data_IF_040489560454
#
_entry.id   IF_040489560454
#
_cell.length_a   1.000
_cell.length_b   1.000
_cell.length_c   1.000
_cell.angle_alpha   90.00
_cell.angle_beta   90.00
_cell.angle_gamma   90.00
#
_symmetry.space_group_name_H-M   'P 1'
#
loop_
_entity.id
_entity.type
_entity.pdbx_description
1 polymer ?
#
# COMPACT_ATOMS: atom_id res chain seq x y z
N UNK A 1 79.70 -35.74 -13.86
CA UNK A 1 78.96 -34.47 -14.16
C UNK A 1 77.75 -34.92 -14.33
N UNK A 2 76.56 -34.16 -13.35
CA UNK A 2 75.14 -34.38 -13.11
C UNK A 2 74.50 -33.65 -14.36
N UNK A 3 73.59 -34.01 -15.25
CA UNK A 3 72.97 -32.58 -16.64
C UNK A 3 71.84 -32.80 -15.36
N UNK A 4 71.53 -31.14 -15.50
CA UNK A 4 70.57 -30.61 -14.82
C UNK A 4 68.99 -30.51 -15.51
N UNK A 5 68.24 -30.94 -16.00
CA UNK A 5 67.32 -30.56 -16.45
C UNK A 5 65.75 -29.27 -16.30
N UNK A 6 65.77 -28.68 -17.48
CA UNK A 6 65.24 -27.68 -16.59
C UNK A 6 63.67 -27.93 -17.10
N UNK A 7 62.60 -27.79 -15.71
CA UNK A 7 61.32 -28.03 -15.96
C UNK A 7 60.63 -26.74 -16.29
N UNK A 8 60.21 -26.90 -17.48
CA UNK A 8 59.07 -25.50 -17.65
C UNK A 8 57.95 -25.67 -16.84
N UNK A 9 57.78 -25.14 -16.27
CA UNK A 9 56.16 -25.12 -15.69
C UNK A 9 55.40 -23.75 -15.94
N UNK A 10 54.61 -24.40 -17.01
CA UNK A 10 53.94 -23.58 -18.37
C UNK A 10 52.33 -23.61 -16.92
N UNK A 11 52.71 -22.19 -16.36
CA UNK A 11 50.74 -21.71 -16.06
C UNK A 11 50.06 -21.11 -16.84
N UNK A 12 49.13 -22.35 -16.84
CA UNK A 12 47.99 -22.26 -17.55
C UNK A 12 47.21 -20.96 -16.64
N UNK A 13 47.51 -19.60 -17.01
CA UNK A 13 46.54 -18.85 -16.59
C UNK A 13 45.08 -18.44 -17.41
N UNK A 14 43.75 -19.28 -16.78
CA UNK A 14 42.73 -19.12 -17.27
C UNK A 14 42.31 -17.84 -17.03
N UNK A 15 42.43 -16.83 -18.38
CA UNK A 15 41.73 -15.70 -18.44
C UNK A 15 40.03 -16.20 -18.74
N UNK A 16 39.20 -15.67 -17.30
CA UNK A 16 37.78 -16.15 -17.03
C UNK A 16 37.78 -14.30 -17.42
N UNK A 17 37.19 -14.64 -18.92
CA UNK A 17 36.86 -13.12 -19.68
C UNK A 17 35.59 -13.23 -19.01
N UNK A 18 35.03 -12.49 -17.75
CA UNK A 18 33.61 -11.88 -17.67
C UNK A 18 33.13 -10.86 -18.87
N UNK A 19 32.13 -12.00 -19.49
CA UNK A 19 31.71 -10.93 -20.56
C UNK A 19 30.39 -9.83 -19.46
N UNK A 20 30.99 -8.64 -19.44
CA UNK A 20 30.19 -8.11 -19.14
C UNK A 20 29.02 -7.70 -19.99
N UNK A 21 28.05 -7.76 -19.95
CA UNK A 21 26.68 -8.23 -21.23
C UNK A 21 26.71 -6.44 -21.31
N UNK A 22 27.41 -5.72 -22.00
CA UNK A 22 26.73 -4.54 -22.69
C UNK A 22 25.56 -4.56 -22.48
N UNK A 23 24.80 -3.88 -21.76
CA UNK A 23 23.15 -2.86 -22.19
C UNK A 23 23.05 -2.28 -23.60
N UNK A 24 22.20 -3.42 -24.69
CA UNK A 24 22.15 -2.72 -25.76
C UNK A 24 21.06 -2.07 -25.60
N UNK A 25 19.89 -1.68 -24.82
CA UNK A 25 18.92 -1.40 -24.89
C UNK A 25 18.26 0.33 -24.90
N UNK A 26 19.35 1.18 -24.24
CA UNK A 26 19.36 2.33 -23.96
C UNK A 26 18.74 2.92 -22.75
N UNK A 27 18.29 1.84 -22.60
CA UNK A 27 17.19 2.51 -21.21
C UNK A 27 17.77 1.92 -19.71
N UNK A 28 17.41 3.20 -19.51
CA UNK A 28 17.64 2.93 -17.41
C UNK A 28 16.14 2.64 -16.85
N UNK A 29 15.50 1.54 -16.08
CA UNK A 29 14.73 1.29 -15.47
C UNK A 29 14.77 1.48 -14.04
N UNK A 30 14.21 2.29 -13.39
CA UNK A 30 14.13 2.72 -11.99
C UNK A 30 12.79 2.51 -11.13
N UNK A 31 12.82 1.92 -9.75
CA UNK A 31 11.31 1.89 -8.69
C UNK A 31 11.25 3.18 -8.65
N UNK A 32 10.86 4.41 -8.24
CA UNK A 32 10.37 5.32 -7.58
C UNK A 32 9.47 5.10 -6.23
N UNK A 33 10.07 5.49 -4.86
CA UNK A 33 9.02 4.38 -3.60
C UNK A 33 9.57 6.71 -2.97
N UNK A 34 8.07 6.65 -2.93
CA UNK A 34 7.91 8.05 -2.14
C UNK A 34 7.33 8.16 -0.89
N UNK A 35 7.62 8.68 0.13
CA UNK A 35 7.17 8.77 1.64
C UNK A 35 5.87 8.68 1.72
N UNK A 36 5.59 8.39 2.60
CA UNK A 36 4.07 8.42 3.52
C UNK A 36 3.92 10.08 3.22
N UNK A 37 2.26 10.49 3.16
CA UNK A 37 2.09 11.99 3.17
C UNK A 37 0.36 12.10 4.18
N UNK A 38 0.21 13.10 4.34
CA UNK A 38 -0.73 13.42 5.30
C UNK A 38 -2.04 12.55 5.19
N UNK A 39 -2.77 12.96 4.30
CA UNK A 39 -3.84 12.48 3.47
C UNK A 39 -3.70 10.80 3.61
N UNK A 40 -5.21 10.46 3.97
CA UNK A 40 -5.46 8.67 4.15
C UNK A 40 -4.98 8.00 2.79
N UNK A 41 -5.35 8.65 1.68
CA UNK A 41 -4.87 7.69 -0.03
C UNK A 41 -3.19 7.84 0.37
N UNK A 42 -2.68 8.43 0.91
CA UNK A 42 -1.31 8.72 0.60
C UNK A 42 -0.56 8.08 1.98
N UNK A 43 -1.13 8.13 2.93
CA UNK A 43 -0.35 7.44 4.49
C UNK A 43 0.46 6.19 3.94
N UNK A 44 0.47 5.59 3.23
CA UNK A 44 0.83 4.37 3.09
C UNK A 44 2.37 4.31 2.13
N UNK A 45 2.61 5.75 1.71
CA UNK A 45 3.24 6.37 0.34
C UNK A 45 3.17 5.88 -0.97
N UNK A 46 3.92 5.69 -1.87
CA UNK A 46 3.79 5.03 -2.93
C UNK A 46 4.93 4.97 -4.09
N UNK A 47 4.88 3.97 -5.23
CA UNK A 47 5.50 3.50 -5.95
C UNK A 47 5.20 3.85 -7.34
N UNK A 48 6.41 4.21 -8.07
CA UNK A 48 6.01 4.35 -9.70
C UNK A 48 7.73 3.57 -10.16
N UNK A 49 7.44 3.62 -11.76
CA UNK A 49 8.27 2.89 -12.08
C UNK A 49 8.66 4.35 -13.53
N UNK A 50 10.08 4.68 -13.11
CA UNK A 50 10.84 5.70 -14.45
C UNK A 50 11.18 4.69 -15.48
N UNK A 51 11.11 5.28 -16.38
CA UNK A 51 12.34 4.82 -17.67
C UNK A 51 12.89 5.97 -18.04
N UNK A 52 13.85 5.74 -18.52
CA UNK A 52 14.92 6.69 -19.01
C UNK A 52 15.50 6.09 -20.42
N UNK A 53 15.09 6.84 -21.49
CA UNK A 53 15.77 6.60 -23.09
C UNK A 53 16.79 7.38 -23.54
N UNK A 54 18.15 6.93 -23.39
CA UNK A 54 19.24 7.58 -23.86
C UNK A 54 18.87 8.24 -25.63
N UNK A 55 18.68 7.20 -26.35
CA UNK A 55 18.58 7.32 -27.35
C UNK A 55 17.03 8.51 -28.09
N UNK A 56 16.22 8.28 -27.96
CA UNK A 56 14.87 9.12 -28.03
C UNK A 56 14.99 10.32 -26.64
N UNK A 57 16.22 10.39 -26.06
CA UNK A 57 15.71 11.42 -24.75
C UNK A 57 14.85 11.61 -23.68
N UNK A 58 14.00 10.53 -23.84
CA UNK A 58 12.55 10.39 -22.97
C UNK A 58 13.00 10.24 -21.80
N UNK A 59 12.33 10.79 -20.64
CA UNK A 59 12.40 10.71 -19.37
C UNK A 59 10.98 10.53 -18.67
N UNK A 60 10.21 9.51 -18.08
CA UNK A 60 9.06 9.27 -17.96
C UNK A 60 8.53 8.24 -16.78
N UNK A 61 7.83 8.78 -16.23
CA UNK A 61 7.14 8.00 -15.25
C UNK A 61 5.70 7.46 -15.13
N UNK A 62 5.94 6.01 -14.91
CA UNK A 62 4.73 4.84 -14.99
C UNK A 62 4.02 4.73 -13.97
N UNK A 63 2.93 5.13 -13.64
CA UNK A 63 2.00 5.62 -12.20
C UNK A 63 1.15 5.14 -12.06
N UNK A 64 0.91 3.84 -11.52
CA UNK A 64 -0.06 3.16 -11.46
C UNK A 64 -0.69 3.92 -10.20
N UNK A 65 -2.43 3.62 -9.73
CA UNK A 65 -3.08 3.99 -9.30
C UNK A 65 -3.34 5.58 -9.12
N UNK A 66 -3.59 6.11 -10.19
CA UNK A 66 -3.94 7.39 -10.90
C UNK A 66 -5.33 7.10 -10.54
N UNK A 67 -6.33 8.40 -10.10
CA UNK A 67 -7.99 8.33 -10.02
C UNK A 67 -8.44 9.68 -10.17
N UNK A 68 -9.79 9.66 -10.46
CA UNK A 68 -9.87 11.43 -10.92
C UNK A 68 -11.20 11.83 -9.89
N UNK A 69 -10.90 12.67 -9.74
CA UNK A 69 -12.19 13.44 -8.65
C UNK A 69 -13.35 13.53 -9.77
N UNK A 70 -14.19 12.84 -10.30
CA UNK A 70 -15.15 13.48 -11.40
C UNK A 70 -16.46 13.19 -10.73
N UNK A 71 -17.54 14.04 -10.56
CA UNK A 71 -19.08 13.84 -9.98
C UNK A 71 -19.51 12.42 -9.71
N UNK A 72 -19.12 11.42 -10.21
CA UNK A 72 -19.95 9.24 -10.13
C UNK A 72 -18.75 9.75 -9.18
N UNK A 73 -17.34 9.66 -8.66
CA UNK A 73 -16.47 8.71 -7.89
C UNK A 73 -16.80 8.56 -6.43
N UNK A 74 -17.58 9.82 -5.93
CA UNK A 74 -17.86 8.66 -4.55
C UNK A 74 -18.93 7.40 -4.80
N UNK A 75 -19.88 7.57 -5.80
CA UNK A 75 -21.13 6.51 -6.17
C UNK A 75 -20.27 5.07 -6.39
N UNK A 76 -19.01 5.45 -7.11
CA UNK A 76 -18.61 4.51 -7.89
C UNK A 76 -17.39 3.87 -6.68
N UNK A 77 -16.26 4.55 -5.92
CA UNK A 77 -15.87 4.36 -4.85
C UNK A 77 -16.76 3.37 -4.07
N UNK A 78 -17.70 3.66 -3.34
CA UNK A 78 -18.69 3.16 -2.26
C UNK A 78 -19.12 1.62 -2.84
N UNK A 79 -19.46 1.51 -4.12
CA UNK A 79 -19.95 0.19 -4.68
C UNK A 79 -18.64 -0.33 -5.18
N UNK A 80 -17.30 -0.16 -5.04
CA UNK A 80 -15.83 -0.79 -5.39
C UNK A 80 -16.24 -0.65 -7.17
N UNK A 81 -16.71 -0.58 -7.49
CA UNK A 81 -16.63 -0.26 -8.87
C UNK A 81 -15.76 1.16 -10.00
N UNK A 82 -14.83 2.02 -9.45
CA UNK A 82 -14.12 2.74 -8.99
C UNK A 82 -13.04 2.34 -9.84
N UNK A 83 -12.87 2.32 -11.48
CA UNK A 83 -11.55 2.29 -12.01
C UNK A 83 -10.37 3.05 -11.91
N UNK A 84 -9.13 3.16 -11.24
CA UNK A 84 -7.90 3.53 -11.30
C UNK A 84 -6.86 3.20 -12.95
N UNK A 85 -6.09 4.05 -12.98
CA UNK A 85 -5.79 3.97 -13.93
C UNK A 85 -4.11 4.18 -14.01
N UNK A 86 -3.23 3.57 -15.39
CA UNK A 86 -1.50 3.81 -15.01
C UNK A 86 -1.56 5.21 -15.72
N UNK A 87 -1.28 6.25 -15.50
CA UNK A 87 -0.25 7.39 -16.01
C UNK A 87 0.76 7.88 -16.24
N UNK A 88 0.92 8.20 -17.25
CA UNK A 88 2.62 8.49 -17.89
C UNK A 88 2.71 9.72 -17.82
N UNK A 89 3.87 10.34 -16.88
CA UNK A 89 4.06 11.58 -16.77
C UNK A 89 5.53 11.81 -17.07
N UNK A 90 6.21 13.11 -16.91
CA UNK A 90 7.49 13.43 -17.50
C UNK A 90 7.99 13.16 -16.08
N UNK A 91 9.26 12.79 -15.75
CA UNK A 91 9.88 12.70 -14.24
C UNK A 91 10.40 14.07 -13.52
N UNK A 92 10.40 15.27 -14.54
CA UNK A 92 10.32 16.74 -13.80
C UNK A 92 9.49 16.78 -12.87
N UNK A 93 7.99 16.40 -13.62
CA UNK A 93 6.55 17.07 -13.51
C UNK A 93 6.07 15.88 -12.16
N UNK A 94 6.88 14.81 -11.70
CA UNK A 94 6.47 13.75 -10.99
C UNK A 94 6.99 14.19 -10.07
N UNK A 95 8.55 14.53 -9.77
CA UNK A 95 9.31 15.17 -8.93
C UNK A 95 8.60 16.04 -8.22
N UNK A 96 8.65 18.01 -8.96
CA UNK A 96 7.89 18.74 -8.81
C UNK A 96 6.76 18.52 -7.77
N UNK A 97 5.73 17.15 -7.92
CA UNK A 97 4.31 16.78 -7.36
C UNK A 97 4.91 16.65 -6.31
N UNK A 98 6.06 15.87 -5.68
CA UNK A 98 6.59 15.39 -4.81
C UNK A 98 7.07 16.41 -3.92
N UNK A 99 7.82 17.99 -4.24
CA UNK A 99 8.15 18.32 -3.41
C UNK A 99 7.34 19.48 -3.19
N UNK A 100 6.37 19.81 -3.90
CA UNK A 100 5.37 20.64 -3.40
C UNK A 100 4.44 19.85 -1.97
N UNK A 101 4.13 18.67 -1.78
CA UNK A 101 3.74 17.47 -1.14
C UNK A 101 4.78 17.78 0.33
N UNK A 102 5.78 18.10 0.08
CA UNK A 102 7.22 17.98 1.40
C UNK A 102 7.18 16.48 0.71
N UNK A 103 7.35 15.79 0.58
CA UNK A 103 6.91 13.93 0.17
C UNK A 103 8.76 13.63 -0.04
N UNK A 104 9.51 12.68 0.43
CA UNK A 104 10.70 12.29 0.39
C UNK A 104 10.57 11.55 -1.12
N UNK A 105 11.56 10.78 -1.94
CA UNK A 105 11.68 10.12 -3.04
C UNK A 105 13.02 9.33 -3.13
N UNK A 106 13.13 8.29 -3.17
CA UNK A 106 14.09 7.03 -2.92
C UNK A 106 14.19 6.81 -4.33
N UNK A 107 14.90 6.45 -5.22
CA UNK A 107 15.43 5.08 -6.66
C UNK A 107 15.94 4.58 -6.32
N UNK A 108 15.74 3.10 -7.23
CA UNK A 108 16.16 2.06 -6.57
C UNK A 108 16.43 1.68 -8.50
N UNK A 109 17.89 1.90 -9.32
CA UNK A 109 18.00 1.02 -10.59
C UNK A 109 17.73 -0.32 -10.44
N UNK A 110 16.81 -0.69 -11.37
CA UNK A 110 16.97 -2.08 -11.67
C UNK A 110 17.80 -2.70 -12.68
N UNK A 111 18.68 -3.85 -11.96
CA UNK A 111 19.62 -4.65 -12.69
C UNK A 111 19.16 -5.39 -13.73
N UNK A 112 18.75 -5.29 -14.95
CA UNK A 112 17.75 -5.67 -15.87
C UNK A 112 18.69 -6.01 -16.66
N UNK A 113 18.75 -6.92 -17.86
CA UNK A 113 19.29 -7.02 -18.77
C UNK A 113 18.95 -6.12 -20.08
N UNK A 114 19.09 -5.94 -20.86
CA UNK A 114 18.80 -4.90 -22.49
C UNK A 114 17.85 -5.77 -22.72
N UNK A 115 17.79 -6.96 -23.21
CA UNK A 115 16.22 -7.66 -23.59
C UNK A 115 15.27 -7.49 -22.46
N UNK A 116 15.57 -7.51 -21.13
CA UNK A 116 14.59 -7.73 -20.02
C UNK A 116 13.85 -5.95 -19.61
N UNK A 117 14.79 -4.92 -20.22
CA UNK A 117 14.28 -4.19 -20.04
C UNK A 117 13.64 -3.31 -21.57
N UNK A 118 13.88 -3.79 -22.51
CA UNK A 118 13.22 -3.70 -23.89
C UNK A 118 11.87 -4.56 -23.48
N UNK A 119 11.79 -5.83 -23.02
CA UNK A 119 10.24 -6.62 -22.60
C UNK A 119 9.37 -5.43 -21.23
N UNK A 120 9.88 -4.84 -20.58
CA UNK A 120 9.28 -4.61 -19.46
C UNK A 120 8.73 -3.05 -20.09
N UNK A 121 9.72 -2.34 -20.47
CA UNK A 121 9.12 -0.97 -21.24
C UNK A 121 8.06 -1.35 -22.11
N UNK A 122 8.44 -2.27 -23.00
CA UNK A 122 7.16 -2.59 -23.91
C UNK A 122 5.63 -3.10 -23.37
N UNK A 123 5.95 -3.90 -22.16
CA UNK A 123 4.96 -4.37 -20.97
C UNK A 123 4.47 -2.92 -20.85
N UNK A 124 5.17 -2.04 -20.16
CA UNK A 124 4.65 -0.71 -19.62
C UNK A 124 3.41 0.32 -20.63
N UNK A 125 4.37 0.35 -22.29
CA UNK A 125 3.44 1.11 -23.10
C UNK A 125 2.34 0.43 -23.20
N UNK A 126 2.44 -0.77 -23.31
CA UNK A 126 0.62 -1.48 -23.81
C UNK A 126 -0.24 -1.67 -22.38
N UNK A 127 0.48 -1.64 -20.97
CA UNK A 127 -0.29 -1.04 -20.35
C UNK A 127 -0.74 0.19 -20.25
N UNK A 128 0.06 0.93 -20.51
CA UNK A 128 -0.77 2.83 -20.47
C UNK A 128 -0.94 2.78 -22.26
N UNK A 129 -1.65 1.87 -22.89
CA UNK A 129 -2.12 2.54 -24.38
C UNK A 129 -3.93 1.98 -23.94
N UNK A 130 -4.20 2.75 -24.69
CA UNK A 130 -6.31 2.69 -24.89
C UNK A 130 -6.62 2.47 -23.58
N UNK A 131 -7.42 1.53 -23.46
CA UNK A 131 -8.41 0.52 -22.57
C UNK A 131 -7.59 0.02 -21.29
N UNK A 132 -6.33 -0.58 -21.87
CA UNK A 132 -5.92 -1.18 -21.09
C UNK A 132 -5.31 -0.28 -19.78
N UNK A 133 -4.90 0.92 -19.53
CA UNK A 133 -4.46 1.43 -18.34
C UNK A 133 -5.47 1.59 -17.68
N UNK A 134 -7.02 1.22 -17.84
CA UNK A 134 -8.15 1.14 -16.32
C UNK A 134 -7.56 -0.26 -16.18
N UNK A 135 -7.99 -0.49 -14.52
CA UNK A 135 -8.09 -1.27 -13.86
C UNK A 135 -8.85 -1.32 -12.55
N UNK A 136 -9.59 -1.95 -11.97
CA UNK A 136 -10.00 -2.16 -10.69
C UNK A 136 -9.36 -2.24 -9.75
N UNK A 137 -9.25 -1.42 -8.96
CA UNK A 137 -8.27 -1.32 -7.62
C UNK A 137 -8.44 -2.17 -6.37
N UNK A 138 -7.57 -3.20 -6.38
CA UNK A 138 -7.75 -3.93 -4.65
C UNK A 138 -6.45 -3.42 -4.10
N UNK A 139 -6.74 -2.62 -2.97
CA UNK A 139 -5.86 -2.30 -1.58
C UNK A 139 -4.43 -3.11 -1.38
N UNK A 140 -5.21 -4.90 -1.14
CA UNK A 140 -3.94 -5.60 -0.98
C UNK A 140 -3.16 -6.46 -2.24
N UNK A 141 -4.29 -6.62 -3.48
CA UNK A 141 -4.18 -7.17 -4.02
C UNK A 141 -3.45 -6.93 -5.95
N UNK A 142 -4.27 -5.33 -5.93
CA UNK A 142 -3.99 -5.03 -7.64
C UNK A 142 -4.23 -3.11 -7.29
N UNK A 143 -2.68 -2.98 -6.88
CA UNK A 143 -2.38 -1.15 -6.41
C UNK A 143 -0.97 -0.97 -6.74
N UNK A 144 -0.55 0.12 -6.70
CA UNK A 144 0.46 0.30 -7.53
C UNK A 144 1.70 -0.16 -7.12
N UNK A 145 1.93 -0.89 -6.00
CA UNK A 145 3.36 -1.86 -5.64
C UNK A 145 2.98 -3.11 -6.04
N UNK A 146 2.01 -3.31 -6.04
CA UNK A 146 1.73 -5.30 -6.53
C UNK A 146 2.19 -4.91 -7.79
N UNK A 147 1.27 -3.89 -8.78
CA UNK A 147 1.20 -3.85 -10.31
C UNK A 147 2.78 -3.69 -10.28
N UNK A 148 3.85 -3.07 -9.90
CA UNK A 148 5.06 -2.98 -10.24
C UNK A 148 5.52 -4.00 -9.81
N UNK A 149 5.96 -4.63 -8.81
CA UNK A 149 6.11 -6.31 -8.73
C UNK A 149 6.00 -7.13 -9.79
N UNK A 150 4.64 -7.28 -9.89
CA UNK A 150 4.13 -8.37 -11.17
C UNK A 150 4.97 -8.13 -12.45
N UNK A 151 4.75 -6.86 -12.82
CA UNK A 151 4.91 -6.42 -14.30
C UNK A 151 6.73 -6.72 -14.10
N UNK A 152 7.50 -6.42 -13.34
CA UNK A 152 9.08 -6.45 -13.06
C UNK A 152 9.00 -8.07 -12.78
N UNK A 153 8.92 -9.02 -12.40
CA UNK A 153 8.78 -10.68 -12.04
C UNK A 153 8.15 -11.07 -13.54
N UNK A 154 7.32 -10.61 -13.66
CA UNK A 154 6.55 -11.07 -15.13
C UNK A 154 7.64 -10.69 -16.82
N UNK A 155 8.80 -9.50 -16.71
CA UNK A 155 9.38 -9.11 -17.55
C UNK A 155 10.73 -9.70 -17.45
N UNK A 156 11.23 -10.68 -16.53
CA UNK A 156 12.58 -11.31 -16.37
C UNK A 156 12.82 -12.52 -16.74
N UNK A 157 13.68 -12.74 -17.69
CA UNK A 157 14.23 -14.08 -18.11
C UNK A 157 14.02 -15.49 -17.20
N UNK A 158 15.06 -14.62 -15.53
CA UNK A 158 14.59 -16.17 -14.77
C UNK A 158 13.91 -15.72 -13.62
N UNK A 159 13.13 -16.26 -12.72
CA UNK A 159 12.67 -16.15 -11.68
C UNK A 159 13.25 -15.00 -10.77
N UNK A 160 12.29 -14.07 -10.48
CA UNK A 160 12.44 -13.39 -9.21
C UNK A 160 12.50 -13.83 -7.81
N UNK A 161 13.92 -14.30 -6.95
CA UNK A 161 13.65 -14.88 -5.74
C UNK A 161 13.67 -13.19 -4.65
N UNK A 162 13.29 -13.92 -3.81
CA UNK A 162 12.82 -12.38 -2.71
C UNK A 162 13.26 -13.31 -1.29
N UNK A 163 14.49 -12.59 -0.64
CA UNK A 163 15.01 -12.73 0.34
C UNK A 163 13.63 -12.57 1.65
N UNK A 164 13.51 -13.43 2.57
CA UNK A 164 12.52 -12.83 3.88
C UNK A 164 12.44 -11.28 4.81
N UNK A 165 11.41 -10.89 3.78
CA UNK A 165 11.66 -9.24 4.37
C UNK A 165 9.96 -9.11 5.46
N UNK A 166 9.52 -10.24 6.23
CA UNK A 166 8.92 -9.97 7.25
C UNK A 166 9.32 -9.95 8.54
N UNK A 167 9.04 -8.62 8.64
CA UNK A 167 9.17 -7.73 9.80
C UNK A 167 8.92 -8.68 11.71
N UNK A 168 8.36 -9.57 11.65
CA UNK A 168 7.84 -10.34 12.69
C UNK A 168 7.32 -11.91 11.70
N UNK A 169 7.45 -12.76 12.29
CA UNK A 169 6.67 -14.19 12.18
C UNK A 169 5.17 -13.97 11.71
N UNK A 170 4.03 -14.35 11.19
CA UNK A 170 2.48 -14.46 10.93
C UNK A 170 1.73 -13.35 10.62
N UNK A 171 2.72 -12.03 10.62
CA UNK A 171 2.41 -10.69 10.61
C UNK A 171 1.09 -10.73 9.76
N UNK A 172 -0.15 -10.27 10.48
CA UNK A 172 -1.21 -10.09 9.42
C UNK A 172 -1.07 -9.20 8.69
N UNK A 173 -1.85 -8.74 7.41
CA UNK A 173 -2.53 -7.62 6.76
C UNK A 173 -2.77 -6.23 7.55
N UNK A 174 -3.95 -6.62 8.30
CA UNK A 174 -4.12 -5.58 9.30
C UNK A 174 -3.08 -5.21 10.00
N UNK A 175 -1.95 -5.74 10.95
CA UNK A 175 -0.90 -4.98 11.58
C UNK A 175 -0.13 -4.29 10.64
N UNK A 176 0.24 -4.58 9.26
CA UNK A 176 0.89 -4.03 8.27
C UNK A 176 0.12 -2.50 8.22
N UNK A 177 -1.52 -2.72 7.73
CA UNK A 177 -1.85 -1.31 7.28
C UNK A 177 -1.91 -0.62 8.92
N UNK A 178 -2.33 -0.80 10.24
CA UNK A 178 -1.99 -0.31 11.65
C UNK A 178 -0.74 0.17 12.00
N UNK A 179 0.51 -0.39 11.48
CA UNK A 179 1.45 0.12 11.62
C UNK A 179 1.76 1.23 10.90
N UNK A 180 1.61 1.06 9.66
CA UNK A 180 1.76 3.03 8.63
C UNK A 180 0.50 3.79 8.95
N UNK A 181 -0.72 3.37 9.60
CA UNK A 181 -1.75 4.55 10.17
C UNK A 181 -1.33 5.09 11.27
N UNK A 182 -0.40 3.79 12.21
CA UNK A 182 -0.24 4.42 13.54
C UNK A 182 0.95 5.75 13.29
N UNK A 183 2.05 4.98 12.78
CA UNK A 183 2.75 6.25 12.08
C UNK A 183 2.12 7.53 11.52
N UNK A 184 1.39 7.30 10.82
CA UNK A 184 0.92 8.69 10.26
C UNK A 184 -0.12 9.54 11.58
N UNK A 185 -0.05 8.89 12.81
CA UNK A 185 -1.03 9.10 13.69
C UNK A 185 -2.81 9.38 13.10
N UNK A 186 -3.12 8.34 12.14
CA UNK A 186 -4.83 8.31 11.83
C UNK A 186 -5.60 7.52 12.50
N UNK A 187 -5.75 7.65 13.40
CA UNK A 187 -6.14 6.22 14.95
C UNK A 187 -7.61 6.41 14.12
N UNK A 188 -8.14 7.83 13.88
CA UNK A 188 -9.77 7.39 13.39
C UNK A 188 -9.97 6.77 12.09
N UNK A 189 -8.86 7.13 11.31
CA UNK A 189 -9.25 6.38 9.75
C UNK A 189 -8.95 4.92 10.58
N UNK A 190 -7.90 4.76 11.20
CA UNK A 190 -7.48 3.15 12.24
C UNK A 190 -9.03 2.76 12.02
N UNK A 191 -9.39 3.37 13.13
CA UNK A 191 -10.84 2.70 13.81
C UNK A 191 -11.75 2.58 12.22
N UNK A 192 -11.97 3.38 11.39
CA UNK A 192 -12.94 3.04 10.12
C UNK A 192 -12.44 1.77 9.38
N UNK A 193 -11.05 1.55 9.16
CA UNK A 193 -10.87 0.73 8.28
C UNK A 193 -11.43 -0.55 9.90
N UNK A 194 -10.89 -0.68 10.49
CA UNK A 194 -11.14 -2.00 11.41
C UNK A 194 -12.68 -1.98 11.19
N UNK A 195 -13.41 -1.15 11.68
CA UNK A 195 -14.83 -1.40 11.03
C UNK A 195 -15.44 -1.64 9.90
N UNK A 196 -15.01 -1.29 9.09
CA UNK A 196 -15.84 -1.77 7.83
C UNK A 196 -14.61 -2.59 7.06
N UNK A 197 -13.96 -3.38 7.16
CA UNK A 197 -12.92 -4.41 6.89
C UNK A 197 -13.34 -5.58 7.63
N UNK A 198 -13.52 -6.54 7.07
CA UNK A 198 -13.80 -8.01 7.40
C UNK A 198 -12.31 -8.93 8.17
N UNK A 199 -12.63 -9.84 8.13
CA UNK A 199 -11.39 -10.87 8.62
C UNK A 199 -10.44 -11.26 7.69
N UNK A 200 -10.72 -11.31 6.71
CA UNK A 200 -9.65 -11.23 5.28
C UNK A 200 -8.42 -10.60 5.73
N UNK A 201 -8.60 -9.48 6.00
CA UNK A 201 -7.43 -8.89 6.39
C UNK A 201 -6.30 -9.29 7.77
N UNK A 202 -7.15 -10.29 8.85
CA UNK A 202 -6.64 -11.21 9.74
C UNK A 202 -5.53 -12.39 9.47
N UNK A 203 -5.85 -12.73 8.18
CA UNK A 203 -4.63 -13.45 7.69
C UNK A 203 -3.30 -13.25 7.96
N UNK A 204 -2.23 -13.95 8.20
CA UNK A 204 -1.00 -13.97 8.12
C UNK A 204 -0.42 -13.30 6.59
N UNK A 205 0.10 -12.62 6.30
CA UNK A 205 0.37 -12.44 4.92
C UNK A 205 1.98 -13.29 4.76
N UNK A 206 2.17 -13.77 3.61
CA UNK A 206 3.21 -14.03 3.29
C UNK A 206 4.48 -12.89 2.63
N UNK A 207 5.30 -13.69 2.43
CA UNK A 207 6.55 -12.86 2.21
C UNK A 207 6.42 -11.79 1.47
N UNK A 208 6.45 -12.19 -0.16
CA UNK A 208 5.66 -11.34 -1.13
C UNK A 208 4.43 -10.48 -1.09
N UNK A 209 3.12 -10.22 -0.13
CA UNK A 209 2.26 -10.22 0.15
C UNK A 209 2.45 -9.09 0.36
N UNK A 210 3.33 -9.08 1.27
CA UNK A 210 3.73 -7.72 2.58
C UNK A 210 4.17 -6.67 1.56
N UNK A 211 4.71 -6.53 0.08
CA UNK A 211 4.86 -6.21 -0.86
C UNK A 211 3.79 -5.01 -1.69
N UNK A 212 2.77 -5.33 -0.69
CA UNK A 212 1.30 -4.60 -1.47
C UNK A 212 1.41 -3.19 -0.71
N UNK A 213 2.75 -2.80 0.19
CA UNK A 213 2.85 -1.59 0.64
C UNK A 213 4.56 -1.08 0.14
N UNK A 214 4.71 0.03 -0.57
CA UNK A 214 5.70 0.68 -1.20
C UNK A 214 6.89 0.51 -0.48
N UNK A 215 6.87 0.86 0.84
CA UNK A 215 8.15 0.48 2.01
C UNK A 215 8.69 -1.17 1.56
N UNK A 216 7.24 -2.13 1.60
CA UNK A 216 7.94 -3.39 1.13
C UNK A 216 8.04 -3.72 -0.15
N UNK A 217 7.69 -2.78 -1.31
CA UNK A 217 7.77 -3.57 -2.24
C UNK A 217 9.81 -2.91 -2.48
N UNK A 218 9.85 -1.57 -1.92
CA UNK A 218 11.31 -1.14 -1.32
C UNK A 218 12.64 -2.33 -1.07
N UNK A 219 11.93 -2.68 -0.13
CA UNK A 219 12.70 -3.80 0.67
C UNK A 219 13.19 -4.88 -0.28
N UNK A 220 11.91 -5.88 -0.66
CA UNK A 220 11.85 -7.02 -1.00
C UNK A 220 12.54 -6.57 -2.55
N UNK A 221 13.05 -5.58 -3.20
CA UNK A 221 13.17 -5.19 -4.69
C UNK A 221 14.48 -5.33 -4.67
N UNK A 222 14.96 -4.55 -3.10
CA UNK A 222 16.53 -4.30 -2.39
C UNK A 222 17.07 -5.74 -1.93
N UNK A 223 16.20 -7.00 -1.80
CA UNK A 223 16.70 -8.17 -1.24
C UNK A 223 16.81 -9.07 -2.26
N UNK A 224 15.99 -8.39 -3.41
CA UNK A 224 15.74 -9.80 -4.52
C UNK A 224 16.49 -10.21 -5.70
N UNK A 225 16.60 -11.12 -6.18
CA UNK A 225 18.15 -11.62 -7.46
C UNK A 225 17.18 -11.90 -8.61
N UNK A 226 17.87 -11.69 -9.43
CA UNK A 226 17.28 -12.75 -10.88
C UNK A 226 18.18 -13.49 -10.90
N UNK A 227 18.07 -15.32 -11.06
CA UNK A 227 19.16 -15.71 -10.86
C UNK A 227 20.44 -15.37 -10.02
N UNK A 228 21.55 -15.53 -10.03
CA UNK A 228 23.17 -14.99 -9.25
C UNK A 228 23.03 -13.46 -8.87
N UNK A 229 22.03 -12.85 -9.80
CA UNK A 229 22.05 -11.52 -10.10
C UNK A 229 21.66 -10.58 -9.20
N UNK A 230 21.93 -9.55 -8.45
CA UNK A 230 20.76 -8.70 -7.37
C UNK A 230 20.09 -7.50 -8.36
N UNK A 231 18.21 -8.20 -8.20
CA UNK A 231 17.74 -7.07 -8.87
C UNK A 231 18.14 -5.82 -8.67
N UNK A 232 18.49 -5.06 -7.72
CA UNK A 232 18.75 -3.64 -7.84
C UNK A 232 20.24 -3.30 -7.65
N UNK A 233 20.66 -2.32 -8.34
CA UNK A 233 21.57 -2.14 -8.18
C UNK A 233 22.07 -0.50 -7.84
N UNK A 234 22.46 0.33 -8.07
CA UNK A 234 22.49 1.45 -7.56
C UNK A 234 20.93 2.34 -6.37
N UNK A 235 21.21 2.82 -5.42
CA UNK A 235 20.18 3.37 -4.61
C UNK A 235 21.09 4.47 -4.05
N UNK A 236 19.20 6.12 -4.81
CA UNK A 236 20.43 7.25 -3.73
C UNK A 236 18.88 7.55 -4.07
N UNK A 237 19.08 9.16 -3.07
CA UNK A 237 17.64 10.04 -2.56
C UNK A 237 17.67 10.79 -3.98
N UNK A 238 16.40 11.32 -4.39
CA UNK A 238 16.39 11.98 -5.67
C UNK A 238 15.41 13.15 -4.44
N UNK A 239 14.79 12.74 -3.95
CA UNK A 239 14.33 14.09 -2.62
C UNK A 239 14.77 13.70 -1.63
N UNK A 240 14.80 14.53 -0.65
CA UNK A 240 14.76 14.38 0.87
C UNK A 240 13.88 15.66 1.17
N UNK A 241 12.77 15.41 1.79
CA UNK A 241 11.81 16.35 2.38
C UNK A 241 12.34 16.94 3.77
N UNK A 242 12.57 18.37 3.92
CA UNK A 242 13.26 19.30 5.32
C UNK A 242 12.71 18.39 6.59
N UNK A 243 11.34 18.41 6.58
CA UNK A 243 10.85 17.42 7.51
C UNK A 243 10.19 15.86 7.58
N UNK A 244 10.31 14.88 8.10
CA UNK A 244 9.75 13.99 8.34
C UNK A 244 8.64 14.30 8.73
N UNK A 245 7.10 13.89 7.76
CA UNK A 245 5.89 13.83 8.09
C UNK A 245 5.91 13.18 9.76
N UNK A 246 6.06 13.38 11.03
CA UNK A 246 5.58 13.24 12.20
C UNK A 246 4.42 13.73 12.67
N UNK A 247 3.45 13.30 12.24
CA UNK A 247 1.92 13.44 13.02
C UNK A 247 2.06 14.12 14.34
N UNK A 248 1.63 14.92 15.07
CA UNK A 248 1.98 15.34 16.51
C UNK A 248 0.80 13.97 17.08
N UNK A 249 1.59 14.07 18.17
CA UNK A 249 0.56 13.02 19.00
C UNK A 249 -0.77 13.50 19.74
N UNK A 250 -2.31 12.96 19.23
CA UNK A 250 -3.34 13.74 18.86
C UNK A 250 -4.04 13.43 20.30
N UNK A 251 -4.45 14.31 21.18
CA UNK A 251 -5.13 13.67 22.67
C UNK A 251 -6.33 13.27 22.09
N UNK A 252 -6.80 13.85 21.03
CA UNK A 252 -8.30 13.51 20.51
C UNK A 252 -8.12 11.92 19.30
N UNK A 253 -7.92 10.68 20.41
CA UNK A 253 -7.91 9.67 19.90
C UNK A 253 -9.50 8.89 20.06
N UNK A 254 -9.57 8.05 18.83
CA UNK A 254 -10.95 7.39 19.51
C UNK A 254 -10.82 6.86 20.43
N UNK A 255 -9.74 5.70 21.46
CA UNK A 255 -9.69 5.37 22.68
C UNK A 255 -10.20 6.27 23.66
N UNK A 256 -9.87 7.69 23.49
CA UNK A 256 -9.95 8.79 24.94
C UNK A 256 -11.23 9.43 24.54
N UNK A 257 -11.68 9.74 23.39
CA UNK A 257 -13.09 10.17 22.85
C UNK A 257 -13.90 8.84 24.08
N UNK A 258 -13.99 7.80 23.52
CA UNK A 258 -14.73 7.00 24.04
C UNK A 258 -14.51 6.27 25.55
N UNK A 259 -13.58 6.48 26.01
CA UNK A 259 -13.63 7.09 27.42
C UNK A 259 -13.96 8.02 28.16
N UNK A 260 -14.08 9.18 27.29
CA UNK A 260 -14.68 10.26 27.79
C UNK A 260 -16.04 9.90 27.81
N UNK A 261 -16.91 9.53 26.66
CA UNK A 261 -18.22 8.63 26.88
C UNK A 261 -18.40 7.97 27.70
N UNK A 262 -18.06 6.59 28.18
CA UNK A 262 -18.25 6.12 29.00
C UNK A 262 -18.02 6.30 30.35
N UNK A 263 -17.42 7.28 30.91
CA UNK A 263 -17.44 8.56 32.16
C UNK A 263 -18.90 9.25 32.12
N UNK A 264 -19.14 9.75 31.13
CA UNK A 264 -20.28 10.31 30.95
C UNK A 264 -21.24 9.72 31.51
N UNK A 265 -21.68 8.59 31.00
CA UNK A 265 -22.94 7.08 31.15
C UNK A 265 -22.68 7.09 32.46
N UNK A 266 -21.34 6.67 32.94
CA UNK A 266 -21.02 6.31 34.35
C UNK A 266 -21.48 7.49 35.34
N UNK A 267 -21.28 8.62 35.49
CA UNK A 267 -21.80 9.85 36.10
C UNK A 267 -22.80 9.92 36.16
N UNK A 268 -23.50 10.15 35.37
CA UNK A 268 -25.05 10.13 34.62
C UNK A 268 -26.09 8.75 35.34
N UNK A 269 -25.32 7.57 35.46
CA UNK A 269 -25.85 6.34 36.36
C UNK A 269 -26.06 6.73 37.52
N UNK A 270 -24.90 7.47 38.20
CA UNK A 270 -24.36 7.45 39.66
C UNK A 270 -25.50 9.12 40.24
N UNK A 271 -26.00 10.09 39.44
CA UNK A 271 -26.84 11.14 39.71
C UNK A 271 -27.95 10.11 39.93
N UNK A 272 -28.56 9.52 39.67
CA UNK A 272 -29.96 9.19 40.37
C UNK A 272 -31.09 9.76 39.95
N UNK A 273 -30.91 11.02 39.53
CA UNK A 273 -31.96 11.73 39.18
C UNK A 273 -33.10 11.25 37.94
N UNK A 274 -34.16 12.00 37.67
CA UNK A 274 -35.42 11.72 36.93
C UNK A 274 -34.47 12.43 35.64
N UNK A 275 -34.17 13.53 35.63
CA UNK A 275 -33.10 14.44 33.98
C UNK A 275 -32.49 13.47 34.16
N UNK A 276 -31.49 12.89 34.58
CA UNK A 276 -30.13 11.81 34.63
C UNK A 276 -30.74 10.55 33.73
N UNK A 277 -31.82 9.87 34.31
CA UNK A 277 -32.37 8.74 33.33
C UNK A 277 -33.18 9.06 32.40
N UNK A 278 -33.80 10.52 31.93
CA UNK A 278 -34.14 10.94 30.40
C UNK A 278 -33.20 10.95 30.03
N UNK A 279 -32.07 11.49 30.27
CA UNK A 279 -30.99 11.60 29.02
C UNK A 279 -29.90 10.61 29.19
N UNK A 280 -30.20 9.30 30.12
CA UNK A 280 -29.53 8.15 30.02
C UNK A 280 -30.57 7.41 29.03
N UNK A 281 -31.84 7.76 29.18
CA UNK A 281 -32.72 7.12 27.72
C UNK A 281 -32.48 6.99 26.28
N UNK A 282 -32.47 8.59 26.14
CA UNK A 282 -31.66 9.44 25.02
C UNK A 282 -30.67 9.13 24.42
N UNK A 283 -29.41 9.10 25.54
CA UNK A 283 -28.30 8.59 24.91
C UNK A 283 -28.70 6.33 24.87
N UNK A 284 -28.96 5.89 25.49
CA UNK A 284 -29.10 4.27 24.73
C UNK A 284 -29.93 4.52 23.51
N UNK A 285 -30.73 5.18 23.21
CA UNK A 285 -31.56 4.95 22.00
C UNK A 285 -31.02 5.58 20.62
N UNK A 286 -29.59 6.37 21.03
CA UNK A 286 -28.85 7.25 20.06
C UNK A 286 -27.84 5.86 19.96
N UNK A 287 -27.51 5.28 21.02
CA UNK A 287 -26.49 4.25 20.86
C UNK A 287 -26.84 3.15 19.61
N UNK A 288 -27.80 2.57 20.76
CA UNK A 288 -28.77 1.34 19.76
C UNK A 288 -28.97 1.94 18.09
N UNK A 289 -29.37 2.80 17.95
CA UNK A 289 -29.82 3.48 16.74
C UNK A 289 -28.31 3.44 15.29
N UNK A 290 -27.37 3.98 16.17
CA UNK A 290 -26.24 3.74 15.49
C UNK A 290 -25.30 2.59 15.66
N UNK A 291 -25.82 1.83 16.33
CA UNK A 291 -24.92 0.53 16.08
C UNK A 291 -25.84 -0.30 14.79
N UNK A 292 -26.98 -0.06 15.15
CA UNK A 292 -28.26 -0.32 14.30
C UNK A 292 -27.86 0.08 12.45
N UNK A 293 -27.92 1.36 12.48
CA UNK A 293 -27.20 1.77 11.41
C UNK A 293 -26.30 1.73 10.66
N UNK A 294 -25.03 1.50 11.35
CA UNK A 294 -23.48 0.96 11.62
C UNK A 294 -23.90 -0.51 10.72
N UNK A 295 -24.58 -1.33 11.17
CA UNK A 295 -24.72 -2.85 10.94
C UNK A 295 -25.39 -3.14 9.45
N UNK A 296 -26.25 -2.30 9.16
CA UNK A 296 -27.29 -2.34 8.22
C UNK A 296 -25.77 -1.56 6.92
N UNK A 297 -24.96 -0.35 7.46
CA UNK A 297 -23.99 -0.27 6.59
C UNK A 297 -22.97 -1.42 6.10
N UNK A 298 -22.52 -2.24 7.22
CA UNK A 298 -21.71 -3.28 7.25
C UNK A 298 -22.43 -4.55 5.96
N UNK A 299 -23.69 -4.97 6.67
CA UNK A 299 -24.84 -5.31 5.93
C UNK A 299 -24.30 -4.83 4.15
N UNK A 300 -24.45 -3.94 3.87
CA UNK A 300 -24.58 -3.33 2.41
C UNK A 300 -22.99 -3.70 1.40
N UNK A 301 -22.04 -3.05 2.69
CA UNK A 301 -20.82 -3.05 2.01
C UNK A 301 -20.38 -4.75 1.85
N UNK A 302 -20.77 -5.57 2.71
CA UNK A 302 -20.70 -7.17 2.59
C UNK A 302 -21.03 -7.47 1.33
N UNK A 303 -22.42 -7.21 1.40
CA UNK A 303 -23.45 -8.21 0.40
C UNK A 303 -23.96 -7.46 -1.15
N UNK A 304 -23.33 -5.77 -0.44
CA UNK A 304 -24.14 -4.98 -1.89
C UNK A 304 -22.98 -4.10 -2.65
N UNK A 305 -21.63 -4.31 -2.21
CA UNK A 305 -20.52 -4.07 -2.92
C UNK A 305 -19.63 -4.74 -3.46
N UNK A 306 -18.71 -4.70 -4.58
CA UNK A 306 -17.47 -5.31 -4.73
C UNK A 306 -16.03 -5.54 -4.09
N UNK A 307 -16.57 -4.89 -3.04
CA UNK A 307 -15.43 -4.80 -1.74
C UNK A 307 -14.98 -6.09 -1.45
N UNK A 308 -13.97 -6.77 -2.09
CA UNK A 308 -13.81 -8.05 -1.28
C UNK A 308 -13.30 -8.35 0.12
N UNK A 309 -12.27 -7.20 0.25
CA UNK A 309 -12.12 -7.13 2.17
C UNK A 309 -13.46 -6.39 2.69
N UNK A 310 -14.33 -6.17 2.63
CA UNK A 310 -15.82 -5.80 3.27
C UNK A 310 -16.00 -6.99 3.80
N UNK A 311 -16.39 -8.86 3.03
CA UNK A 311 -16.40 -9.51 3.65
C UNK A 311 -15.85 -10.17 4.73
N UNK A 312 -17.15 -11.07 4.91
CA UNK A 312 -16.75 -11.50 6.57
C UNK A 312 -16.00 -10.75 7.65
N UNK A 313 -17.49 -9.57 7.85
CA UNK A 313 -17.29 -8.75 8.55
C UNK A 313 -18.02 -8.92 10.36
N UNK A 314 -17.09 -9.70 11.09
CA UNK A 314 -17.52 -10.23 12.05
C UNK A 314 -17.81 -9.33 13.56
N UNK A 315 -17.39 -7.57 13.14
CA UNK A 315 -18.39 -6.36 13.67
C UNK A 315 -19.83 -6.46 13.88
N UNK A 316 -20.44 -7.38 12.77
CA UNK A 316 -21.78 -7.43 12.76
C UNK A 316 -22.34 -8.34 14.37
N UNK A 317 -21.47 -8.93 15.07
CA UNK A 317 -21.77 -9.20 16.11
C UNK A 317 -22.03 -8.43 17.52
N UNK A 318 -22.00 -7.67 17.09
CA UNK A 318 -21.89 -6.37 18.56
C UNK A 318 -23.25 -5.19 17.26
N UNK A 319 -22.83 -5.29 16.15
CA UNK A 319 -23.63 -3.73 15.09
C UNK A 319 -23.90 -4.64 14.67
N UNK A 320 -25.32 -5.19 15.10
CA UNK A 320 -26.68 -5.83 14.93
C UNK A 320 -27.50 -5.14 13.78
N UNK A 321 -28.13 -4.91 12.83
CA UNK A 321 -29.31 -4.50 11.99
C UNK A 321 -30.68 -4.12 12.93
N UNK A 322 -30.67 -4.91 13.53
CA UNK A 322 -31.81 -5.20 14.13
C UNK A 322 -31.85 -4.04 15.66
N UNK A 323 -30.71 -3.45 15.56
CA UNK A 323 -30.68 -2.23 17.05
C UNK A 323 -31.48 -1.36 16.30
N UNK A 324 -31.45 -0.89 14.86
CA UNK A 324 -32.12 0.60 14.47
C UNK A 324 -33.59 -0.16 15.30
N UNK A 325 -34.16 -1.11 15.32
CA UNK A 325 -35.51 -1.43 15.54
C UNK A 325 -35.58 -1.23 17.38
N UNK A 326 -34.77 -2.23 17.63
CA UNK A 326 -34.97 -1.98 19.00
C UNK A 326 -34.58 -0.67 19.73
N UNK A 327 -33.74 0.16 19.09
CA UNK A 327 -33.97 1.42 19.63
C UNK A 327 -35.19 2.26 19.66
N UNK A 328 -36.18 2.47 18.77
CA UNK A 328 -37.34 2.46 18.64
C UNK A 328 -38.06 1.94 20.30
N UNK A 329 -38.07 0.88 20.38
CA UNK A 329 -38.77 0.53 21.63
C UNK A 329 -38.54 0.36 22.71
N UNK A 330 -36.72 0.89 22.88
CA UNK A 330 -36.29 1.36 23.93
C UNK A 330 -36.95 2.93 24.47
N UNK A 331 -37.46 3.60 23.68
CA UNK A 331 -38.12 4.84 23.50
C UNK A 331 -39.25 4.53 24.15
N UNK A 332 -40.15 3.92 24.15
CA UNK A 332 -41.35 3.69 23.89
C UNK A 332 -42.06 3.00 25.15
N UNK A 333 -41.63 2.31 26.37
CA UNK A 333 -41.65 2.30 27.02
C UNK A 333 -41.36 3.40 28.60
N UNK A 334 -41.53 4.52 28.25
CA UNK A 334 -41.23 5.57 28.74
C UNK A 334 -42.55 6.34 28.57
#
# INVERSE_FOLDING_TARGET
>A
MKKILPVFLIAFSSFVAAYAQTDSSHLRITLLTCSPGTELYSTFGHSALRVMDSVTFTDKVYNYGTFDFNPDFYPKFIRGKLLYYLSVETYPDFVYGYQQEERSIKEQELNLSGEEKLKLNAALQLNASGSNKFYKYDFLFDNCATRIRDIVKNNTTEAVTIKNILPYPDVSFRELIHNSLNRGGMYWSKLGIDILLGSGLDKAAQNEQTMFLPEYLFKGFDSASVGNKPLVGEKHPVYTAPSAIISPKSFFTPFNAFAAVLMVFIALTLIRSQWSKSILGSLDFLLFLCAGLLGILLVMMWLGTDHVLCRNNYNLLWALPFHTIAAFFLRSKK
#
